data_IF_796104117656
#
_entry.id   IF_796104117656
#
_cell.length_a   1.000
_cell.length_b   1.000
_cell.length_c   1.000
_cell.angle_alpha   90.00
_cell.angle_beta   90.00
_cell.angle_gamma   90.00
#
_symmetry.space_group_name_H-M   'P 1'
#
loop_
_entity.id
_entity.type
_entity.pdbx_description
1 polymer ?
#
# COMPACT_ATOMS: atom_id res chain seq x y z
N UNK A 1 -7.97 26.72 -7.55
CA UNK A 1 -7.04 27.35 -6.52
C UNK A 1 -5.56 26.67 -6.74
N UNK A 2 -4.45 27.64 -7.16
CA UNK A 2 -3.23 27.29 -7.07
C UNK A 2 -2.36 27.60 -5.34
N UNK A 3 -1.62 26.49 -4.81
CA UNK A 3 -0.85 26.93 -3.40
C UNK A 3 -1.04 28.71 -3.71
N UNK A 4 -0.98 29.03 -2.92
CA UNK A 4 -0.96 30.98 -2.65
C UNK A 4 0.87 31.10 -2.61
N UNK A 5 1.00 32.56 -3.39
CA UNK A 5 2.30 32.42 -3.93
C UNK A 5 3.55 32.46 -2.42
N UNK A 6 3.01 32.40 -1.21
CA UNK A 6 3.89 32.87 -0.12
C UNK A 6 3.76 31.66 1.00
N UNK A 7 3.64 30.29 0.99
CA UNK A 7 3.33 29.01 1.75
C UNK A 7 4.63 28.60 1.67
N UNK A 8 5.39 28.34 3.25
CA UNK A 8 6.49 27.53 3.72
C UNK A 8 6.14 26.68 4.27
N UNK A 9 5.73 24.97 3.83
CA UNK A 9 5.46 23.87 4.83
C UNK A 9 6.20 22.79 4.45
N UNK A 10 6.11 21.69 5.36
CA UNK A 10 6.76 20.44 5.48
C UNK A 10 6.04 19.45 4.87
N UNK A 11 6.33 18.59 4.23
CA UNK A 11 5.99 17.75 3.24
C UNK A 11 4.71 16.62 3.90
N UNK A 12 3.29 16.20 3.44
CA UNK A 12 2.90 15.43 4.12
C UNK A 12 3.44 14.16 3.59
N UNK A 13 3.30 13.01 4.62
CA UNK A 13 3.92 11.98 4.99
C UNK A 13 3.46 10.60 3.53
N UNK A 14 2.29 11.05 3.45
CA UNK A 14 1.62 10.22 2.81
C UNK A 14 0.12 10.64 1.88
N UNK A 15 0.09 11.46 0.54
CA UNK A 15 -0.58 12.20 -0.25
C UNK A 15 -1.71 11.41 -0.25
N UNK A 16 -2.03 10.35 -0.73
CA UNK A 16 -3.16 9.28 -1.10
C UNK A 16 -3.79 8.38 -0.20
N UNK A 17 -4.87 8.38 0.18
CA UNK A 17 -5.61 7.25 1.08
C UNK A 17 -6.16 5.96 0.87
N UNK A 18 -5.24 5.49 -0.34
CA UNK A 18 -5.82 4.18 -0.89
C UNK A 18 -7.40 3.97 -1.13
N UNK A 19 -7.98 2.52 -1.12
CA UNK A 19 -8.77 1.86 -1.19
C UNK A 19 -9.84 1.68 -0.71
N UNK A 20 -10.68 1.04 -0.60
CA UNK A 20 -11.35 0.29 0.85
C UNK A 20 -11.31 -0.21 1.69
N UNK A 21 -10.92 -0.29 3.06
CA UNK A 21 -10.55 -0.79 4.21
C UNK A 21 -10.82 -2.46 3.85
N UNK A 22 -9.99 -3.36 4.32
CA UNK A 22 -10.16 -4.70 4.56
C UNK A 22 -9.57 -5.26 3.20
N UNK A 23 -8.35 -4.24 2.26
CA UNK A 23 -7.69 -5.19 1.80
C UNK A 23 -7.07 -6.46 1.24
N UNK A 24 -6.08 -6.52 2.69
CA UNK A 24 -5.66 -7.52 2.86
C UNK A 24 -5.90 -8.89 3.80
N UNK A 25 -5.77 -10.26 3.19
CA UNK A 25 -6.00 -11.48 4.43
C UNK A 25 -4.84 -11.32 4.77
N UNK A 26 -4.78 -12.38 5.49
CA UNK A 26 -3.53 -13.05 6.76
C UNK A 26 -2.88 -14.00 5.71
N UNK A 27 -1.61 -13.13 5.24
CA UNK A 27 -0.92 -13.75 3.91
C UNK A 27 -0.85 -13.56 2.53
N UNK A 28 -1.12 -12.31 2.59
CA UNK A 28 -1.17 -11.82 1.22
C UNK A 28 -0.34 -10.67 0.80
N UNK A 29 0.13 -10.41 0.31
CA UNK A 29 0.67 -9.27 -0.24
C UNK A 29 0.14 -8.29 -1.28
N UNK A 30 0.20 -6.85 -1.49
CA UNK A 30 -0.51 -6.47 -2.29
C UNK A 30 0.89 -5.75 -2.82
N UNK A 31 0.70 -5.03 -3.93
CA UNK A 31 1.71 -3.73 -4.79
C UNK A 31 0.70 -2.53 -4.95
N UNK A 32 0.82 -1.34 -4.97
CA UNK A 32 -0.25 -0.53 -5.08
C UNK A 32 0.48 0.68 -5.66
N UNK A 33 0.05 1.71 -6.67
CA UNK A 33 0.48 2.40 -7.63
C UNK A 33 -0.59 3.65 -7.64
N UNK A 34 -0.62 4.72 -7.17
CA UNK A 34 -1.43 5.75 -7.16
C UNK A 34 -0.99 7.13 -7.96
N UNK A 35 -1.76 7.64 -8.09
CA UNK A 35 -1.70 8.95 -8.66
C UNK A 35 -2.90 10.20 -8.17
N UNK A 36 -2.35 11.47 -7.42
CA UNK A 36 -3.68 12.23 -7.00
C UNK A 36 -2.99 13.74 -6.94
N UNK A 37 -3.82 14.82 -7.26
CA UNK A 37 -4.09 15.86 -7.70
C UNK A 37 -4.68 16.75 -7.07
N UNK A 38 -4.55 18.13 -6.97
CA UNK A 38 -5.83 19.47 -6.15
C UNK A 38 -6.48 19.17 -7.81
N UNK A 39 -7.89 19.50 -7.07
CA UNK A 39 -9.08 20.05 -7.52
C UNK A 39 -8.70 21.79 -7.76
N UNK A 40 -8.44 22.06 -9.34
CA UNK A 40 -8.21 23.14 -9.01
C UNK A 40 -9.03 23.83 -10.54
N UNK A 41 -9.01 25.19 -10.29
CA UNK A 41 -9.95 25.84 -11.57
C UNK A 41 -9.58 25.49 -13.08
N UNK A 42 -9.73 24.36 -13.48
CA UNK A 42 -9.54 23.94 -15.04
C UNK A 42 -8.87 22.88 -15.37
N UNK A 43 -9.02 21.85 -14.42
CA UNK A 43 -8.29 20.53 -14.07
C UNK A 43 -6.59 20.73 -14.28
N UNK A 44 -6.58 20.65 -12.97
CA UNK A 44 -4.87 19.93 -13.07
C UNK A 44 -4.44 18.82 -13.53
N UNK A 45 -3.70 18.44 -14.17
CA UNK A 45 -2.78 17.18 -14.03
C UNK A 45 -2.35 16.63 -12.98
N UNK A 46 -2.37 15.01 -12.55
CA UNK A 46 -1.57 14.68 -11.34
C UNK A 46 -0.53 15.08 -10.73
N UNK A 47 -0.44 15.71 -9.64
CA UNK A 47 0.75 16.49 -9.08
C UNK A 47 1.60 15.36 -8.20
N UNK A 48 1.25 14.47 -7.50
CA UNK A 48 1.86 13.71 -6.78
C UNK A 48 1.76 12.19 -6.80
N UNK A 49 2.79 11.40 -6.99
CA UNK A 49 2.62 9.73 -7.50
C UNK A 49 2.63 8.65 -5.92
N UNK A 50 2.06 8.26 -5.73
CA UNK A 50 2.92 7.04 -4.71
C UNK A 50 3.02 5.65 -5.21
N UNK A 51 3.88 5.21 -4.76
CA UNK A 51 4.41 3.40 -4.72
C UNK A 51 4.15 2.86 -3.56
N UNK A 52 3.22 1.60 -3.01
CA UNK A 52 3.14 0.95 -1.94
C UNK A 52 2.99 -0.60 -1.93
N UNK A 53 3.56 -0.99 -0.65
CA UNK A 53 3.89 -2.75 -0.32
C UNK A 53 2.97 -2.77 0.74
N UNK A 54 2.12 -3.75 0.84
CA UNK A 54 1.74 -4.51 1.94
C UNK A 54 1.33 -5.78 2.21
N UNK A 55 1.31 -5.82 3.32
CA UNK A 55 1.41 -7.86 3.97
C UNK A 55 0.71 -7.70 4.81
N UNK A 56 -0.42 -8.45 4.76
CA UNK A 56 -1.46 -9.08 5.67
C UNK A 56 -0.87 -10.07 6.88
N UNK A 57 -0.22 -9.47 8.24
CA UNK A 57 0.17 -10.39 9.21
C UNK A 57 -0.88 -10.98 9.66
N UNK A 58 -1.63 -10.42 9.94
CA UNK A 58 -3.36 -11.26 10.33
C UNK A 58 -4.53 -10.90 9.42
N UNK A 59 -5.76 -11.40 9.66
CA UNK A 59 -7.04 -11.04 8.98
C UNK A 59 -7.14 -9.90 9.70
N UNK A 60 -6.83 -9.79 10.61
CA UNK A 60 -7.21 -7.74 11.23
C UNK A 60 -6.01 -6.86 11.43
N UNK A 61 -5.02 -7.21 11.23
CA UNK A 61 -3.27 -6.77 10.77
C UNK A 61 -2.72 -6.42 9.85
N UNK A 62 -2.45 -5.90 9.12
CA UNK A 62 -1.28 -5.45 8.45
C UNK A 62 -0.26 -4.79 8.34
N UNK A 63 1.05 -4.59 8.08
CA UNK A 63 2.14 -3.80 7.73
C UNK A 63 2.39 -3.63 6.46
N UNK A 64 2.31 -1.98 6.30
CA UNK A 64 2.38 -1.56 5.15
C UNK A 64 3.42 0.04 4.62
N UNK A 65 4.20 0.16 3.64
CA UNK A 65 5.12 0.79 3.86
C UNK A 65 5.19 1.35 2.40
N UNK A 66 5.64 2.54 2.06
CA UNK A 66 5.31 2.94 0.83
C UNK A 66 6.01 4.11 0.83
N UNK A 67 6.06 4.91 -0.91
CA UNK A 67 6.97 6.26 -1.09
C UNK A 67 6.00 7.06 -1.57
N UNK A 68 5.73 8.24 -1.52
CA UNK A 68 5.22 9.71 -2.12
C UNK A 68 5.80 10.18 -2.50
N UNK A 69 6.02 10.88 -3.46
CA UNK A 69 6.60 12.50 -4.59
C UNK A 69 5.63 13.21 -5.02
N UNK A 70 6.35 14.63 -4.82
CA UNK A 70 6.10 15.55 -5.57
C UNK A 70 7.16 15.93 -6.55
N UNK A 71 6.47 16.17 -7.80
CA UNK A 71 7.85 16.50 -8.32
C UNK A 71 8.10 17.98 -7.86
N UNK A 72 9.76 17.67 -7.93
CA UNK A 72 10.17 19.30 -7.46
C UNK A 72 10.30 19.55 -6.34
N UNK A 73 9.32 19.02 -5.45
CA UNK A 73 8.58 19.46 -4.10
C UNK A 73 9.00 18.57 -2.70
N UNK A 74 9.08 17.28 -3.20
CA UNK A 74 9.21 16.52 -1.96
C UNK A 74 9.59 15.27 -2.64
N UNK A 75 10.17 14.26 -1.63
CA UNK A 75 9.91 13.01 -1.52
C UNK A 75 9.54 12.13 -0.06
N UNK A 76 8.99 11.38 0.55
CA UNK A 76 8.49 11.13 1.55
C UNK A 76 8.14 9.31 1.55
N UNK A 77 9.52 8.79 2.05
CA UNK A 77 8.82 7.09 2.11
C UNK A 77 8.22 6.78 3.62
N UNK A 78 7.23 6.27 4.04
CA UNK A 78 6.50 5.95 5.25
C UNK A 78 6.62 4.59 5.52
N UNK A 79 6.11 3.64 6.97
CA UNK A 79 5.75 2.65 7.57
C UNK A 79 4.98 2.54 8.66
N UNK A 80 4.04 2.04 8.34
CA UNK A 80 3.22 1.33 9.41
C UNK A 80 2.39 0.50 9.79
N UNK A 81 1.52 0.29 10.74
CA UNK A 81 0.90 -0.84 10.83
C UNK A 81 -0.51 -0.46 10.52
N UNK A 82 -1.90 -1.24 10.18
CA UNK A 82 -3.09 -1.07 9.94
C UNK A 82 -3.59 -2.00 10.88
N UNK A 83 -4.65 -1.67 11.41
CA UNK A 83 -5.92 -2.60 11.72
C UNK A 83 -7.03 -2.73 11.40
N UNK A 84 -7.82 -3.68 10.63
CA UNK A 84 -9.16 -3.76 9.87
C UNK A 84 -10.16 -4.64 11.04
N UNK A 85 -10.87 -3.97 11.26
CA UNK A 85 -12.41 -4.73 11.29
C UNK A 85 -13.16 -4.89 10.47
N UNK A 86 -13.55 -6.25 9.92
CA UNK A 86 -14.59 -6.73 9.31
C UNK A 86 -14.97 -7.85 9.30
N UNK A 87 -16.17 -7.56 10.47
CA UNK A 87 -17.77 -9.15 10.63
C UNK A 87 -18.01 -8.78 9.42
N UNK A 88 -17.78 -10.71 9.23
CA UNK A 88 -18.59 -11.11 8.08
C UNK A 88 -17.67 -10.87 6.62
N UNK A 89 -16.69 -10.37 6.65
CA UNK A 89 -15.61 -10.63 5.15
C UNK A 89 -15.75 -11.90 4.36
N UNK A 90 -16.60 -12.85 4.58
CA UNK A 90 -16.84 -13.60 3.64
C UNK A 90 -18.29 -13.58 3.07
N UNK A 91 -18.87 -12.60 3.36
CA UNK A 91 -20.53 -12.49 3.02
C UNK A 91 -20.67 -11.18 1.53
N UNK A 92 -21.28 -11.45 0.78
CA UNK A 92 -21.28 -10.47 -0.24
C UNK A 92 -21.63 -8.87 -0.20
N UNK A 93 -22.27 -8.84 1.21
CA UNK A 93 -22.27 -7.34 1.51
C UNK A 93 -21.82 -7.79 2.77
N UNK A 94 -20.84 -6.71 2.92
CA UNK A 94 -20.39 -6.50 4.64
C UNK A 94 -19.67 -5.21 4.45
N UNK A 95 -19.74 -4.41 5.48
CA UNK A 95 -18.65 -3.23 6.02
C UNK A 95 -17.76 -3.75 7.18
N UNK A 96 -16.72 -3.15 6.60
CA UNK A 96 -15.17 -2.73 7.08
C UNK A 96 -15.05 -1.21 7.53
N UNK A 97 -14.29 -1.39 8.56
CA UNK A 97 -13.26 -0.25 9.04
C UNK A 97 -11.95 -0.44 9.46
N UNK A 98 -11.22 0.40 9.29
CA UNK A 98 -9.62 0.68 9.75
C UNK A 98 -9.07 1.55 10.36
N UNK A 99 -8.07 1.48 11.25
CA UNK A 99 -7.50 2.46 11.86
C UNK A 99 -5.68 2.53 11.17
N UNK A 100 -4.86 3.27 10.90
CA UNK A 100 -3.56 3.23 10.11
C UNK A 100 -2.91 4.40 11.48
N UNK A 101 -1.67 4.06 11.41
CA UNK A 101 -0.67 4.64 12.37
C UNK A 101 0.92 4.37 11.07
N UNK A 102 1.54 5.54 11.16
CA UNK A 102 2.52 5.05 10.55
C UNK A 102 3.53 6.09 10.90
N UNK A 103 4.83 6.44 10.38
CA UNK A 103 6.11 7.34 11.01
C UNK A 103 6.29 7.04 9.27
N UNK A 104 7.26 8.57 8.87
CA UNK A 104 8.05 8.84 7.89
C UNK A 104 8.88 9.62 7.70
N UNK A 105 10.14 9.38 6.53
CA UNK A 105 10.96 10.20 6.50
C UNK A 105 11.45 10.69 5.43
N UNK A 106 12.06 11.65 4.94
CA UNK A 106 12.57 11.86 3.36
C UNK A 106 13.13 13.06 3.27
N UNK A 107 12.94 13.73 2.10
CA UNK A 107 13.70 15.26 2.11
C UNK A 107 12.34 16.02 1.10
N UNK A 108 12.22 17.38 1.58
CA UNK A 108 11.91 18.28 0.76
C UNK A 108 10.50 19.07 1.70
N UNK A 109 9.40 20.09 0.81
CA UNK A 109 8.49 20.91 1.40
C UNK A 109 8.84 21.96 0.10
N UNK A 110 8.01 22.72 0.45
CA UNK A 110 8.25 24.00 -0.41
C UNK A 110 8.86 25.47 0.34
N UNK A 111 9.19 26.55 -0.11
CA UNK A 111 8.98 27.86 0.41
C UNK A 111 8.54 28.46 -1.23
N UNK A 112 7.15 28.85 -1.03
CA UNK A 112 7.05 29.21 -1.94
C UNK A 112 7.37 31.37 -2.00
N UNK A 113 8.21 31.21 -3.40
CA UNK A 113 8.53 32.96 -3.43
C UNK A 113 7.95 33.88 -2.39
N UNK A 114 9.33 34.40 -1.50
CA UNK A 114 8.95 35.80 -1.03
C UNK A 114 8.00 36.99 -1.94
N UNK A 115 7.69 37.57 -1.21
CA UNK A 115 7.23 38.83 -1.74
C UNK A 115 8.40 39.63 -3.04
N UNK A 116 7.80 40.15 -3.64
CA UNK A 116 8.84 40.97 -4.78
C UNK A 116 9.67 41.69 -3.84
N UNK A 117 10.96 41.15 -3.88
CA UNK A 117 11.94 41.64 -3.33
C UNK A 117 12.44 41.26 -1.77
N UNK A 118 11.95 40.27 -1.32
CA UNK A 118 12.69 39.37 -0.25
C UNK A 118 13.26 38.27 -1.00
N UNK A 119 14.33 37.92 -0.29
CA UNK A 119 15.31 36.58 -0.34
C UNK A 119 14.65 35.57 0.32
N UNK A 120 14.22 34.31 -0.21
CA UNK A 120 14.06 33.38 0.73
C UNK A 120 15.00 33.38 1.65
N UNK A 121 14.52 32.90 3.21
CA UNK A 121 15.23 32.62 4.29
C UNK A 121 16.22 31.51 4.45
N UNK A 122 15.76 30.85 3.35
CA UNK A 122 16.85 29.17 3.29
C UNK A 122 16.63 29.48 1.88
N UNK A 123 17.71 29.09 1.04
CA UNK A 123 18.01 29.16 -0.26
C UNK A 123 18.35 27.70 -0.47
N UNK A 124 17.95 26.73 0.37
CA UNK A 124 18.60 25.33 0.39
C UNK A 124 17.15 24.59 -0.85
N UNK A 125 18.06 23.76 -1.92
CA UNK A 125 16.42 23.08 -2.67
C UNK A 125 15.78 21.89 -2.23
N UNK A 126 14.74 21.57 -1.95
CA UNK A 126 14.34 20.43 -1.30
C UNK A 126 14.28 19.67 -1.43
N UNK A 127 15.14 18.88 -1.73
CA UNK A 127 15.91 17.47 -1.72
C UNK A 127 17.43 17.58 -0.82
N UNK A 128 17.63 18.91 -0.20
CA UNK A 128 18.76 19.28 1.22
C UNK A 128 17.87 19.18 1.94
N UNK A 129 16.61 19.37 2.25
CA UNK A 129 15.94 19.39 3.61
C UNK A 129 15.36 18.27 4.22
N UNK A 130 15.95 17.44 5.32
CA UNK A 130 15.60 16.52 5.71
C UNK A 130 14.06 16.39 6.26
N UNK A 131 13.23 15.83 6.00
CA UNK A 131 12.36 15.79 6.61
C UNK A 131 11.71 14.51 7.16
N UNK A 132 10.63 14.91 8.22
CA UNK A 132 9.86 13.46 8.95
C UNK A 132 8.52 13.90 9.56
N UNK A 133 8.06 12.69 9.68
CA UNK A 133 6.68 13.27 10.69
C UNK A 133 5.99 11.73 11.10
N UNK A 134 4.85 12.08 11.76
CA UNK A 134 4.02 10.87 11.78
C UNK A 134 2.35 10.93 11.46
N UNK A 135 1.62 9.81 10.96
CA UNK A 135 0.20 10.14 10.58
C UNK A 135 -0.69 8.93 11.39
N UNK A 136 -1.73 9.21 11.26
CA UNK A 136 -3.14 8.55 11.55
C UNK A 136 -4.09 8.60 11.02
N UNK A 137 -4.61 7.55 10.61
CA UNK A 137 -6.12 7.54 9.69
C UNK A 137 -6.95 6.73 9.94
N UNK A 138 -8.31 7.11 9.68
CA UNK A 138 -9.40 5.57 9.92
C UNK A 138 -10.12 5.62 8.53
N UNK A 139 -10.43 4.77 8.26
CA UNK A 139 -11.53 4.41 7.62
C UNK A 139 -12.41 3.54 7.54
N UNK A 140 -13.61 4.05 6.74
CA UNK A 140 -15.14 2.80 6.42
C UNK A 140 -14.98 2.72 4.91
N UNK A 141 -15.76 1.42 4.61
CA UNK A 141 -16.16 0.98 3.51
C UNK A 141 -17.11 0.23 3.62
N UNK A 142 -18.08 -0.25 2.57
CA UNK A 142 -19.11 -1.42 2.55
C UNK A 142 -18.85 -2.09 0.91
N UNK A 143 -18.45 -3.39 1.06
CA UNK A 143 -18.02 -4.15 0.01
C UNK A 143 -19.19 -4.63 -0.52
N UNK A 144 -19.56 -4.52 -1.95
CA UNK A 144 -20.94 -5.62 -2.66
C UNK A 144 -20.35 -6.06 -3.74
N UNK A 145 -20.08 -7.41 -3.65
CA UNK A 145 -19.58 -8.21 -4.10
C UNK A 145 -18.33 -8.15 -4.81
N UNK A 146 -18.27 -7.21 -5.88
CA UNK A 146 -17.15 -6.83 -7.14
C UNK A 146 -17.07 -5.26 -6.47
N UNK A 147 -17.75 -4.39 -5.74
CA UNK A 147 -17.18 -3.18 -5.99
C UNK A 147 -17.61 -2.94 -4.52
N UNK A 148 -16.72 -1.44 -3.88
CA UNK A 148 -16.73 -1.47 -2.89
C UNK A 148 -16.85 0.36 -2.45
N UNK A 149 -17.83 0.91 -1.72
CA UNK A 149 -17.90 2.32 -1.54
C UNK A 149 -16.98 2.43 -0.29
N UNK A 150 -16.19 3.57 -0.11
CA UNK A 150 -15.40 3.89 0.80
C UNK A 150 -15.12 5.41 1.70
N UNK A 151 -14.78 5.66 2.46
CA UNK A 151 -14.96 6.88 3.27
C UNK A 151 -13.08 6.83 4.35
N UNK A 152 -12.28 7.76 3.70
CA UNK A 152 -10.99 8.24 4.74
C UNK A 152 -10.71 9.13 4.82
N UNK A 153 -10.23 9.35 6.37
CA UNK A 153 -10.13 10.51 7.00
C UNK A 153 -8.43 10.00 7.67
N UNK A 154 -7.28 11.46 6.95
CA UNK A 154 -5.95 11.13 7.84
C UNK A 154 -5.66 12.44 8.32
N UNK A 155 -5.22 12.54 9.52
CA UNK A 155 -4.19 13.70 9.85
C UNK A 155 -2.52 13.45 10.04
N UNK A 156 -1.65 14.04 9.81
CA UNK A 156 -0.49 13.92 9.52
C UNK A 156 0.07 15.26 10.23
N UNK A 157 1.11 15.18 10.70
CA UNK A 157 2.15 16.02 11.69
C UNK A 157 3.62 15.87 10.80
N UNK A 158 3.96 16.84 10.25
CA UNK A 158 5.58 16.81 9.87
C UNK A 158 6.72 18.03 9.96
N UNK A 159 7.77 17.83 9.70
CA UNK A 159 8.51 18.82 10.25
C UNK A 159 10.12 18.69 9.13
N UNK A 160 10.29 19.54 8.85
CA UNK A 160 11.36 19.22 7.79
C UNK A 160 12.02 21.03 8.11
N UNK A 161 14.18 20.56 7.94
CA UNK A 161 15.06 21.23 7.94
C UNK A 161 14.51 22.67 7.91
N UNK A 162 14.59 23.91 8.35
CA UNK A 162 14.38 25.47 7.82
C UNK A 162 13.04 25.64 7.60
N UNK A 163 12.15 24.58 7.42
CA UNK A 163 10.43 24.70 7.67
C UNK A 163 9.40 24.70 8.89
N UNK A 164 8.72 25.68 8.41
CA UNK A 164 7.88 25.72 9.85
C UNK A 164 7.14 24.19 10.20
N UNK A 165 6.87 23.66 11.25
CA UNK A 165 6.24 22.47 11.12
C UNK A 165 5.22 22.28 10.89
N UNK A 166 4.47 21.45 10.07
CA UNK A 166 3.12 21.41 8.77
C UNK A 166 2.10 20.57 9.43
N UNK A 167 1.16 20.64 9.26
CA UNK A 167 -0.28 19.88 10.18
C UNK A 167 -0.97 19.57 9.12
N UNK A 168 -1.47 18.42 8.22
CA UNK A 168 -2.00 17.44 6.97
C UNK A 168 -3.47 17.58 7.45
N UNK A 169 -4.66 17.63 6.85
CA UNK A 169 -5.57 17.20 7.63
C UNK A 169 -6.30 16.69 6.45
N UNK A 170 -6.73 15.49 5.83
CA UNK A 170 -8.03 15.27 4.39
C UNK A 170 -8.65 14.34 4.89
N UNK A 171 -9.71 14.50 3.76
CA UNK A 171 -10.88 13.20 4.07
C UNK A 171 -11.79 12.85 2.36
N UNK A 172 -11.31 12.25 1.87
CA UNK A 172 -12.07 11.86 0.59
C UNK A 172 -13.01 10.45 0.73
N UNK A 173 -13.90 10.50 -0.01
CA UNK A 173 -14.58 9.08 -0.24
C UNK A 173 -14.97 8.60 -1.99
N UNK A 174 -14.65 7.69 -2.02
CA UNK A 174 -14.27 7.08 -3.55
C UNK A 174 -15.22 5.20 -3.74
N UNK A 175 -14.88 4.97 -4.44
CA UNK A 175 -15.32 3.83 -5.20
C UNK A 175 -13.94 3.08 -5.45
N UNK A 176 -13.76 1.62 -5.39
CA UNK A 176 -13.28 0.46 -6.07
C UNK A 176 -13.95 -0.61 -6.48
N UNK A 177 -13.14 -0.84 -7.55
CA UNK A 177 -13.01 -2.05 -8.27
C UNK A 177 -12.75 -3.37 -7.84
N UNK A 178 -13.27 -5.00 -7.71
CA UNK A 178 -12.35 -5.83 -7.55
C UNK A 178 -12.95 -6.49 -8.65
N UNK A 179 -11.49 -6.52 -9.49
CA UNK A 179 -11.46 -7.12 -10.87
C UNK A 179 -10.35 -8.81 -9.87
N UNK A 180 -11.45 -9.96 -10.43
CA UNK A 180 -10.95 -11.79 -10.19
C UNK A 180 -10.11 -11.60 -8.43
N UNK A 181 -10.46 -10.66 -7.86
CA UNK A 181 -9.57 -10.89 -6.50
C UNK A 181 -8.14 -10.78 -6.51
N UNK A 182 -7.96 -10.19 -7.65
CA UNK A 182 -6.51 -9.96 -7.60
C UNK A 182 -6.17 -8.57 -8.40
N UNK A 183 -6.71 -7.59 -8.70
CA UNK A 183 -6.64 -6.77 -9.32
C UNK A 183 -7.70 -5.15 -8.62
N UNK A 184 -7.39 -4.60 -8.07
CA UNK A 184 -8.46 -3.52 -7.62
C UNK A 184 -7.91 -2.29 -8.09
N UNK A 185 -9.10 -1.44 -8.75
CA UNK A 185 -8.95 0.06 -9.52
C UNK A 185 -9.83 0.28 -8.28
N UNK A 186 -9.36 1.96 -8.14
CA UNK A 186 -9.98 2.72 -6.95
C UNK A 186 -10.05 4.02 -7.64
N UNK A 187 -11.20 5.06 -7.43
CA UNK A 187 -11.01 6.43 -7.59
C UNK A 187 -11.42 7.25 -6.26
N UNK A 188 -11.00 8.27 -5.85
CA UNK A 188 -11.61 9.01 -4.79
C UNK A 188 -11.44 10.42 -5.14
N UNK A 189 -12.49 11.29 -4.52
CA UNK A 189 -12.53 12.55 -4.29
C UNK A 189 -12.85 13.05 -3.19
N UNK A 190 -12.52 14.24 -2.73
CA UNK A 190 -12.57 14.63 -1.05
C UNK A 190 -12.33 16.11 -0.93
N UNK A 191 -11.30 16.54 -0.13
CA UNK A 191 -10.61 17.67 0.77
C UNK A 191 -9.43 17.51 1.38
N UNK A 192 -8.09 18.21 1.30
CA UNK A 192 -7.03 18.37 2.08
C UNK A 192 -7.15 19.60 2.74
N UNK A 193 -6.37 19.72 3.50
CA UNK A 193 -6.18 20.81 4.60
C UNK A 193 -4.03 20.71 5.22
N UNK A 194 -3.92 22.06 4.67
CA UNK A 194 -2.47 22.47 5.18
C UNK A 194 -2.78 23.35 5.91
N UNK A 195 -2.40 23.09 7.83
CA UNK A 195 -2.12 24.34 8.53
C UNK A 195 -0.52 24.68 9.11
N UNK A 196 -0.21 25.31 9.02
CA UNK A 196 1.32 25.79 9.48
C UNK A 196 1.35 26.93 10.81
N UNK A 197 1.80 27.38 11.59
CA UNK A 197 1.76 28.50 12.60
C UNK A 197 1.35 29.64 11.75
N UNK A 198 1.49 29.82 10.68
CA UNK A 198 1.31 31.17 10.29
C UNK A 198 0.72 30.72 8.68
N UNK A 199 0.36 30.31 8.44
CA UNK A 199 -0.59 29.67 7.32
C UNK A 199 -2.19 28.42 7.54
N UNK A 200 -3.07 28.62 6.61
CA UNK A 200 -3.47 27.82 6.54
C UNK A 200 -4.50 27.63 5.09
N UNK A 201 -4.61 26.20 4.13
CA UNK A 201 -5.08 26.20 2.94
C UNK A 201 -6.02 25.23 3.16
N UNK A 202 -6.62 25.43 2.00
CA UNK A 202 -8.21 24.24 1.71
C UNK A 202 -8.13 23.95 0.06
N UNK A 203 -7.95 22.72 -0.25
CA UNK A 203 -8.55 22.51 -1.28
C UNK A 203 -9.18 21.40 -1.93
N UNK A 204 -9.99 21.38 -2.99
CA UNK A 204 -9.94 19.33 -3.77
C UNK A 204 -9.32 19.05 -4.02
N UNK A 205 -9.01 17.48 -3.66
CA UNK A 205 -8.25 16.27 -3.85
C UNK A 205 -9.30 15.68 -5.15
N UNK A 206 -8.40 14.75 -5.56
CA UNK A 206 -8.64 13.62 -6.40
C UNK A 206 -7.54 12.46 -6.35
N UNK A 207 -8.10 11.28 -6.66
CA UNK A 207 -6.87 10.32 -6.22
C UNK A 207 -7.69 9.09 -6.87
N UNK A 208 -6.57 8.10 -7.50
CA UNK A 208 -6.97 7.31 -8.98
C UNK A 208 -5.62 6.28 -8.63
N UNK A 209 -6.07 5.03 -8.41
CA UNK A 209 -4.48 4.04 -8.63
C UNK A 209 -5.41 2.72 -8.80
N UNK A 210 -4.47 1.50 -8.56
CA UNK A 210 -4.40 0.34 -9.12
C UNK A 210 -3.61 -0.73 -8.20
N UNK A 211 -3.99 -1.56 -7.34
CA UNK A 211 -3.59 -2.41 -6.47
C UNK A 211 -3.36 -3.70 -7.16
N UNK A 212 -2.30 -4.42 -6.81
CA UNK A 212 -2.23 -6.30 -7.40
C UNK A 212 -1.88 -7.12 -6.25
N UNK A 213 -2.78 -7.96 -5.85
CA UNK A 213 -2.88 -9.31 -4.88
C UNK A 213 -1.95 -10.40 -5.14
N UNK A 214 -1.44 -10.40 -4.33
CA UNK A 214 -0.75 -12.25 -4.47
C UNK A 214 -0.96 -12.82 -2.99
N UNK A 215 -2.02 -14.07 -3.13
CA UNK A 215 -2.14 -15.03 -2.35
C UNK A 215 -0.68 -15.63 -2.18
N UNK A 216 0.23 -15.72 -1.08
CA UNK A 216 1.83 -15.89 -0.94
C UNK A 216 1.42 -17.23 -0.58
N UNK A 217 0.65 -17.33 0.64
CA UNK A 217 0.53 -18.86 1.11
C UNK A 217 0.41 -19.72 0.49
N UNK A 218 -0.82 -19.81 -0.39
CA UNK A 218 -1.05 -21.05 -1.93
C UNK A 218 0.39 -20.94 -2.57
N UNK A 219 0.56 -19.82 -2.92
CA UNK A 219 2.02 -19.92 -3.98
C UNK A 219 3.28 -20.98 -2.87
N UNK A 220 3.25 -20.66 -2.24
CA UNK A 220 4.57 -21.63 -1.01
C UNK A 220 3.94 -23.17 -1.08
N UNK A 221 2.71 -23.20 -0.87
CA UNK A 221 2.00 -25.01 -0.51
C UNK A 221 2.22 -25.66 -1.62
N UNK A 222 1.64 -24.88 -3.20
CA UNK A 222 1.26 -25.53 -4.35
C UNK A 222 3.11 -25.24 -4.76
N UNK A 223 4.40 -24.80 -4.51
CA UNK A 223 6.03 -25.42 -4.35
C UNK A 223 6.21 -26.44 -3.80
N UNK A 224 5.57 -26.73 -2.43
CA UNK A 224 5.95 -27.72 -1.29
C UNK A 224 5.22 -28.74 -2.48
N UNK A 225 4.11 -28.57 -2.42
CA UNK A 225 3.61 -30.20 -3.21
C UNK A 225 4.36 -30.20 -4.55
N UNK A 226 4.82 -29.49 -5.37
CA UNK A 226 5.41 -29.60 -6.37
C UNK A 226 7.03 -30.32 -6.49
N UNK A 227 7.64 -29.95 -5.47
CA UNK A 227 9.16 -30.94 -4.65
C UNK A 227 8.42 -31.67 -4.71
N UNK A 228 7.59 -32.42 -3.72
CA UNK A 228 7.01 -33.17 -3.45
C UNK A 228 7.00 -34.38 -4.56
N UNK A 229 5.94 -33.97 -5.09
CA UNK A 229 5.81 -34.95 -6.47
C UNK A 229 7.30 -35.21 -7.50
N UNK A 230 8.22 -34.21 -7.50
CA UNK A 230 8.91 -34.21 -8.32
C UNK A 230 10.35 -35.46 -7.63
N UNK A 231 10.08 -35.03 -6.07
CA UNK A 231 11.16 -35.62 -5.37
C UNK A 231 10.67 -37.39 -5.15
N UNK A 232 9.30 -37.94 -4.81
CA UNK A 232 8.39 -39.01 -5.19
C UNK A 232 8.34 -39.52 -6.34
N UNK A 233 8.66 -39.13 -7.75
CA UNK A 233 9.15 -39.45 -9.09
C UNK A 233 10.19 -39.89 -9.02
N UNK A 234 11.43 -39.52 -8.64
CA UNK A 234 12.70 -39.33 -8.71
C UNK A 234 13.74 -40.79 -7.35
N UNK A 235 12.35 -41.25 -6.92
CA UNK A 235 13.00 -42.23 -5.78
C UNK A 235 11.98 -43.90 -6.37
N UNK A 236 10.71 -43.30 -7.48
CA UNK A 236 9.98 -44.65 -7.80
C UNK A 236 10.99 -44.97 -9.46
N UNK A 237 11.59 -44.09 -9.82
CA UNK A 237 12.78 -44.56 -11.02
C UNK A 237 13.65 -45.02 -10.95
N UNK A 238 14.01 -45.37 -9.22
CA UNK A 238 15.76 -46.07 -9.09
C UNK A 238 15.22 -47.19 -8.63
N UNK A 239 13.89 -47.95 -8.42
CA UNK A 239 13.59 -49.40 -8.44
C UNK A 239 13.49 -49.56 -10.01
N UNK A 240 14.55 -49.78 -10.66
CA UNK A 240 14.63 -50.10 -12.03
C UNK A 240 14.37 -51.28 -11.85
N UNK A 241 13.82 -52.16 -13.54
CA UNK A 241 13.18 -53.90 -13.59
C UNK A 241 14.43 -54.64 -12.96
N UNK A 242 16.31 -54.28 -12.96
CA UNK A 242 16.61 -55.13 -12.14
C UNK A 242 16.09 -55.71 -11.00
N UNK A 243 15.82 -55.17 -9.86
CA UNK A 243 15.38 -55.29 -8.91
C UNK A 243 14.02 -56.68 -8.79
N UNK A 244 13.44 -56.47 -10.08
CA UNK A 244 12.56 -57.71 -10.53
C UNK A 244 12.95 -58.73 -10.60
N UNK A 245 13.68 -58.95 -11.29
CA UNK A 245 14.64 -60.39 -12.21
C UNK A 245 15.22 -60.68 -10.83
N UNK A 246 15.80 -60.05 -9.77
CA UNK A 246 16.58 -61.00 -8.76
C UNK A 246 15.09 -61.58 -7.73
N UNK A 247 14.18 -60.96 -7.67
CA UNK A 247 13.21 -61.54 -6.95
C UNK A 247 12.13 -63.12 -7.82
N UNK A 248 12.61 -62.85 -8.80
CA UNK A 248 12.81 -64.11 -9.29
C UNK A 248 12.87 -65.53 -9.56
N UNK A 249 14.33 -64.63 -9.61
CA UNK A 249 15.43 -66.07 -9.53
C UNK A 249 15.75 -66.79 -8.26
N UNK A 250 15.10 -66.24 -7.28
CA UNK A 250 15.05 -67.04 -5.89
C UNK A 250 14.31 -68.36 -5.43
N UNK A 251 13.31 -68.21 -6.15
CA UNK A 251 12.09 -69.01 -6.21
C UNK A 251 11.70 -70.44 -6.60
N UNK A 252 12.82 -70.99 -6.64
CA UNK A 252 12.94 -71.78 -7.59
C UNK A 252 13.93 -73.22 -6.99
N UNK A 253 13.94 -73.51 -5.82
CA UNK A 253 14.27 -74.65 -4.77
C UNK A 253 13.25 -74.78 -3.98
N UNK A 254 12.45 -76.41 -4.22
CA UNK A 254 11.79 -76.67 -3.64
C UNK A 254 12.66 -78.09 -3.17
N UNK A 255 13.47 -78.28 -2.60
CA UNK A 255 13.62 -79.78 -1.71
C UNK A 255 12.24 -80.94 -1.84
N UNK A 256 12.71 -81.74 -2.20
CA UNK A 256 11.49 -83.05 -2.44
C UNK A 256 12.25 -84.01 -1.43
N UNK A 257 11.31 -84.16 -0.83
CA UNK A 257 11.17 -85.00 0.69
C UNK A 257 10.53 -86.40 0.11
N UNK A 258 11.51 -87.34 0.11
CA UNK A 258 11.27 -88.39 0.52
C UNK A 258 10.82 -89.10 1.52
#
# INVERSE_FOLDING_TARGET
MSLGACTSFSPPLQSTHHGAPERLREGDLELQGAVSGFASDGGSAPEYGQGRVGYGVRDWVAVEGGGTFARDLWAMAYAGPRVTLSPNRDEPIHAAADVELGLGLGAGGAIAAPPEGEQPSDPRPWNQRLAFGAYTGLGAGLHIHWFSVFARVRLQGSRADGLPASFWSSGVGGMQFRIKHTVDLFMAAGYFNLATRDYAQYAGLYEFGVAVHFDVRSLVRKRAQRRATRAGSTRSSRVGPQARALAESAGRERPSRG
#
